data_IF_092915161333
#
_entry.id   IF_092915161333
#
_cell.length_a   1.000
_cell.length_b   1.000
_cell.length_c   1.000
_cell.angle_alpha   90.00
_cell.angle_beta   90.00
_cell.angle_gamma   90.00
#
_symmetry.space_group_name_H-M   'P 1'
#
loop_
_entity.id
_entity.type
_entity.pdbx_description
1 polymer ?
#
# COMPACT_ATOMS: atom_id res chain seq x y z
N UNK A 1 48.46 8.50 -2.63
CA UNK A 1 47.04 8.34 -2.27
C UNK A 1 46.07 9.11 -2.03
N UNK A 2 46.56 10.32 -1.99
CA UNK A 2 45.82 11.56 -1.52
C UNK A 2 44.90 12.05 -3.17
N UNK A 3 44.59 11.84 -4.05
CA UNK A 3 43.80 11.75 -5.27
C UNK A 3 42.53 11.52 -5.84
N UNK A 4 42.50 10.30 -5.29
CA UNK A 4 41.59 8.92 -5.69
C UNK A 4 39.92 9.66 -4.66
N UNK A 5 40.07 10.01 -3.70
CA UNK A 5 38.87 10.87 -2.98
C UNK A 5 38.22 11.67 -3.50
N UNK A 6 38.29 12.11 -3.85
CA UNK A 6 37.57 13.92 -4.27
C UNK A 6 36.90 13.73 -5.68
N UNK A 7 37.39 12.45 -6.54
CA UNK A 7 36.53 12.30 -7.58
C UNK A 7 35.32 11.39 -7.58
N UNK A 8 35.32 10.61 -6.44
CA UNK A 8 33.71 9.76 -6.18
C UNK A 8 33.25 10.55 -5.60
N UNK A 9 33.25 11.57 -4.89
CA UNK A 9 32.10 12.47 -4.23
C UNK A 9 31.51 13.28 -5.26
N UNK A 10 32.30 13.88 -5.89
CA UNK A 10 31.97 14.86 -7.45
C UNK A 10 31.03 14.15 -8.33
N UNK A 11 31.39 12.75 -8.50
CA UNK A 11 30.74 11.89 -9.33
C UNK A 11 28.94 11.41 -8.58
N UNK A 12 29.04 11.10 -7.65
CA UNK A 12 28.17 11.05 -6.95
C UNK A 12 26.73 12.26 -6.95
N UNK A 13 27.38 13.42 -6.71
CA UNK A 13 26.50 14.89 -7.00
C UNK A 13 25.80 15.25 -8.05
N UNK A 14 26.51 14.56 -9.84
CA UNK A 14 26.23 14.39 -10.71
C UNK A 14 25.58 13.70 -11.38
N UNK A 15 24.55 12.68 -10.50
CA UNK A 15 23.54 11.94 -11.02
C UNK A 15 21.95 12.13 -9.95
N UNK A 16 21.87 13.34 -9.47
CA UNK A 16 21.12 13.94 -8.88
C UNK A 16 20.18 14.83 -9.99
N UNK A 17 20.11 14.89 -10.62
CA UNK A 17 19.06 15.02 -11.92
C UNK A 17 18.05 14.60 -12.07
N UNK A 18 16.75 14.80 -11.25
CA UNK A 18 15.39 14.50 -12.03
C UNK A 18 15.41 12.81 -11.99
N UNK A 19 14.52 11.80 -10.93
CA UNK A 19 13.14 11.00 -11.35
C UNK A 19 12.33 11.36 -10.25
N UNK A 20 11.36 11.16 -10.79
CA UNK A 20 9.81 11.41 -10.40
C UNK A 20 9.17 9.78 -9.74
N UNK A 21 9.45 9.73 -9.13
CA UNK A 21 8.86 8.18 -8.61
C UNK A 21 8.14 8.16 -6.76
N UNK A 22 7.55 7.87 -6.64
CA UNK A 22 6.93 8.22 -4.81
C UNK A 22 8.21 7.18 -3.99
N UNK A 23 8.71 8.40 -3.70
CA UNK A 23 10.14 8.12 -2.62
C UNK A 23 9.92 7.36 -1.04
N UNK A 24 9.74 6.31 -0.84
CA UNK A 24 9.63 5.74 0.60
C UNK A 24 10.01 6.85 1.32
N UNK A 25 8.82 7.26 2.02
CA UNK A 25 9.24 8.54 2.86
C UNK A 25 9.04 7.59 4.25
N UNK A 26 10.34 8.15 5.06
CA UNK A 26 10.07 7.46 6.13
C UNK A 26 9.28 8.25 7.61
N UNK A 27 8.63 7.54 8.47
CA UNK A 27 7.50 7.54 9.02
C UNK A 27 8.03 9.01 10.02
N UNK A 28 7.16 9.76 10.23
CA UNK A 28 7.22 10.93 11.15
C UNK A 28 7.69 10.39 12.31
N UNK A 29 7.03 9.62 12.91
CA UNK A 29 7.38 8.75 14.33
C UNK A 29 7.48 7.06 14.48
N UNK A 30 8.26 6.92 15.15
CA UNK A 30 8.09 5.17 15.31
C UNK A 30 8.99 4.77 16.65
N UNK A 31 8.49 3.39 17.03
CA UNK A 31 9.06 2.61 17.83
C UNK A 31 9.73 1.38 17.41
N UNK A 32 10.76 1.03 17.61
CA UNK A 32 11.23 -0.42 17.09
C UNK A 32 12.36 -0.70 18.05
N UNK A 33 12.50 -1.98 17.44
CA UNK A 33 13.53 -3.58 19.04
C UNK A 33 14.11 -4.04 17.34
N UNK A 34 15.54 -4.09 18.01
CA UNK A 34 17.03 -4.60 17.08
C UNK A 34 17.37 -5.60 18.08
N UNK A 35 17.70 -6.72 17.65
CA UNK A 35 18.24 -7.48 18.70
C UNK A 35 19.67 -8.00 16.97
N UNK A 36 20.87 -8.49 17.76
CA UNK A 36 21.93 -8.80 16.85
C UNK A 36 22.91 -9.53 17.99
N UNK A 37 24.52 -9.37 16.96
CA UNK A 37 25.55 -9.66 17.66
C UNK A 37 26.32 -8.18 18.07
N UNK A 38 27.05 -8.70 19.01
CA UNK A 38 28.10 -7.02 19.48
C UNK A 38 29.66 -8.13 19.73
N UNK A 39 30.70 -7.33 19.51
CA UNK A 39 31.81 -8.09 19.42
C UNK A 39 32.91 -6.58 19.93
N UNK A 40 33.54 -6.98 21.16
CA UNK A 40 34.40 -6.05 22.23
C UNK A 40 35.74 -6.07 21.14
N UNK A 41 36.15 -4.93 21.23
CA UNK A 41 37.70 -4.64 20.46
C UNK A 41 38.86 -4.47 21.41
N UNK A 42 38.81 -5.24 22.64
CA UNK A 42 39.47 -5.60 23.67
C UNK A 42 40.76 -6.47 23.88
N UNK A 43 40.20 -7.50 23.33
CA UNK A 43 41.26 -8.84 23.96
C UNK A 43 41.18 -9.31 22.92
N UNK A 44 41.96 -10.30 21.73
CA UNK A 44 41.88 -11.76 21.17
C UNK A 44 40.87 -13.16 21.66
N UNK A 45 40.86 -12.61 22.45
CA UNK A 45 39.92 -13.39 23.06
C UNK A 45 38.15 -13.40 23.32
N UNK A 46 37.84 -11.94 22.70
CA UNK A 46 36.84 -11.76 22.44
C UNK A 46 36.04 -12.41 21.87
N UNK A 47 34.56 -12.81 21.97
CA UNK A 47 33.38 -13.69 21.44
C UNK A 47 32.29 -12.87 21.00
N UNK A 48 31.62 -13.39 20.36
CA UNK A 48 30.24 -12.64 19.77
C UNK A 48 29.41 -12.90 20.63
N UNK A 49 28.25 -11.75 21.30
CA UNK A 49 27.57 -11.75 22.18
C UNK A 49 26.36 -10.72 21.58
N UNK A 50 25.23 -11.58 22.87
CA UNK A 50 23.95 -11.23 22.23
C UNK A 50 24.56 -9.33 22.58
N UNK A 51 23.22 -8.54 21.41
CA UNK A 51 23.04 -7.45 21.78
C UNK A 51 21.36 -7.05 21.25
N UNK A 52 20.72 -6.70 22.38
CA UNK A 52 19.17 -6.15 22.36
C UNK A 52 19.18 -4.38 22.22
N UNK A 53 18.74 -3.56 21.69
CA UNK A 53 17.93 -2.37 21.23
C UNK A 53 16.72 -1.64 21.24
N UNK A 54 16.24 -1.31 22.51
CA UNK A 54 14.79 -0.42 21.94
C UNK A 54 15.03 0.48 21.51
N UNK A 55 14.54 1.20 20.70
CA UNK A 55 14.49 2.67 20.10
C UNK A 55 12.94 3.67 19.57
N UNK A 56 13.39 4.91 19.96
CA UNK A 56 12.32 5.69 19.49
C UNK A 56 12.82 6.36 18.28
N UNK A 57 12.06 6.39 16.99
CA UNK A 57 12.47 7.00 15.72
C UNK A 57 11.74 8.64 15.28
N UNK A 58 12.65 9.30 15.28
CA UNK A 58 11.49 10.70 15.03
C UNK A 58 11.90 11.58 13.38
N UNK A 59 11.10 12.60 13.18
CA UNK A 59 12.09 12.81 11.60
C UNK A 59 12.44 14.30 12.46
N UNK A 60 13.59 14.77 11.64
CA UNK A 60 14.68 15.85 12.01
C UNK A 60 13.99 16.87 10.84
N UNK A 61 14.44 16.09 9.51
CA UNK A 61 14.79 17.14 8.32
C UNK A 61 14.38 16.40 7.51
N UNK A 62 13.18 15.86 6.67
CA UNK A 62 12.73 15.05 5.73
C UNK A 62 13.11 15.60 4.62
N UNK A 63 13.78 14.15 3.33
CA UNK A 63 13.58 12.89 4.12
C UNK A 63 15.16 12.62 4.37
N UNK A 64 15.79 13.55 4.40
CA UNK A 64 17.44 13.73 4.63
C UNK A 64 17.75 13.03 5.95
N UNK A 65 17.27 13.23 6.91
CA UNK A 65 17.89 13.67 8.76
C UNK A 65 16.48 12.69 9.44
N UNK A 66 16.83 11.59 10.56
CA UNK A 66 16.22 11.23 10.80
C UNK A 66 17.17 11.42 12.31
N UNK A 67 16.22 11.80 13.64
CA UNK A 67 16.88 10.68 15.09
C UNK A 67 16.54 9.71 15.66
N UNK A 68 17.14 9.29 16.11
CA UNK A 68 16.97 7.77 17.10
C UNK A 68 17.34 8.06 18.40
N UNK A 69 16.57 7.82 19.21
CA UNK A 69 16.62 7.81 20.69
C UNK A 69 16.54 6.17 20.97
N UNK A 70 17.78 5.69 21.47
CA UNK A 70 17.77 3.89 21.90
C UNK A 70 17.97 4.08 23.29
N UNK A 71 17.64 2.62 23.90
CA UNK A 71 18.21 2.13 24.67
C UNK A 71 18.92 0.99 24.66
N UNK A 72 19.82 0.29 24.75
CA UNK A 72 20.52 -1.01 24.50
C UNK A 72 20.94 -1.78 25.96
N UNK A 73 21.33 -2.87 25.67
CA UNK A 73 22.01 -4.36 26.49
C UNK A 73 22.72 -4.79 25.57
N UNK A 74 23.88 -5.29 26.02
CA UNK A 74 25.24 -6.48 26.03
C UNK A 74 25.79 -7.16 27.29
N UNK A 75 26.30 -7.83 26.69
CA UNK A 75 26.94 -8.64 27.75
C UNK A 75 28.73 -9.03 27.35
N UNK A 76 29.10 -7.91 27.29
CA UNK A 76 30.49 -7.95 26.27
C UNK A 76 31.29 -9.65 27.05
N UNK A 77 32.08 -10.27 26.27
CA UNK A 77 32.62 -11.78 27.00
C UNK A 77 33.60 -11.80 26.37
N UNK A 78 35.19 -12.04 27.02
CA UNK A 78 36.55 -12.59 26.40
C UNK A 78 37.07 -13.17 27.44
N UNK A 79 36.52 -14.85 27.70
CA UNK A 79 36.99 -15.76 28.54
C UNK A 79 38.17 -15.60 29.07
N UNK A 80 38.15 -15.59 30.73
CA UNK A 80 39.60 -15.10 31.21
C UNK A 80 40.26 -14.27 31.13
N UNK A 81 39.39 -13.53 30.57
CA UNK A 81 39.99 -11.59 30.68
C UNK A 81 38.59 -10.49 31.51
N UNK A 82 37.37 -10.80 30.94
CA UNK A 82 36.39 -9.84 31.31
C UNK A 82 34.80 -10.48 31.24
N UNK A 83 34.34 -10.20 31.95
CA UNK A 83 32.42 -10.23 31.59
C UNK A 83 31.66 -9.46 32.26
N UNK A 84 31.66 -8.34 30.75
CA UNK A 84 30.44 -6.56 31.19
C UNK A 84 29.46 -6.92 30.86
N UNK A 85 28.06 -6.96 31.66
CA UNK A 85 27.17 -6.40 31.36
C UNK A 85 27.15 -4.80 31.27
N UNK A 86 26.70 -4.36 29.76
CA UNK A 86 26.22 -2.94 29.49
C UNK A 86 24.96 -2.90 29.50
N UNK A 87 24.51 -1.68 30.28
CA UNK A 87 23.12 -0.93 29.03
C UNK A 87 23.54 0.56 28.69
N UNK A 88 22.98 0.75 27.79
CA UNK A 88 23.30 1.92 26.64
C UNK A 88 22.19 3.05 26.38
N UNK A 89 22.42 3.90 26.68
CA UNK A 89 21.17 5.32 26.18
C UNK A 89 22.43 5.71 24.89
N UNK A 90 21.78 6.12 23.88
CA UNK A 90 22.04 6.69 22.71
C UNK A 90 21.08 7.52 22.40
N UNK A 91 21.67 8.76 21.24
CA UNK A 91 20.92 9.31 20.32
C UNK A 91 21.70 9.14 18.84
N UNK A 92 21.07 8.38 17.92
CA UNK A 92 21.76 8.75 16.52
C UNK A 92 21.17 9.06 15.47
N UNK A 93 22.21 10.12 14.87
CA UNK A 93 21.40 11.05 13.86
C UNK A 93 21.54 10.31 12.65
N UNK A 94 20.46 9.81 11.64
CA UNK A 94 20.53 9.05 10.29
C UNK A 94 20.58 10.05 9.45
N UNK A 95 21.73 10.26 8.18
CA UNK A 95 21.53 10.81 7.47
C UNK A 95 21.15 9.73 6.11
N UNK A 96 20.25 10.04 5.18
CA UNK A 96 19.83 9.49 3.94
C UNK A 96 19.92 9.90 3.06
N UNK A 97 21.02 9.38 2.16
CA UNK A 97 21.74 10.48 1.04
C UNK A 97 20.60 10.56 0.01
N UNK A 98 20.16 8.97 -0.62
CA UNK A 98 18.76 8.95 -1.33
C UNK A 98 18.32 8.02 -0.83
N UNK A 99 17.16 8.08 -1.02
CA UNK A 99 15.63 7.02 -1.35
C UNK A 99 15.49 6.51 -2.28
N UNK A 100 15.69 4.97 -2.11
CA UNK A 100 15.03 4.07 -3.53
C UNK A 100 13.57 3.51 -3.10
N UNK A 101 12.84 2.90 -4.55
CA UNK A 101 11.70 2.50 -3.88
C UNK A 101 11.29 2.00 -2.64
N UNK A 102 11.85 1.36 -2.27
CA UNK A 102 11.69 0.39 -1.15
C UNK A 102 12.96 0.09 -0.47
N UNK A 103 13.97 1.03 -0.59
CA UNK A 103 15.07 1.27 0.57
C UNK A 103 15.54 2.21 0.84
N UNK A 104 15.98 2.34 2.12
CA UNK A 104 16.45 3.97 2.18
C UNK A 104 17.71 3.28 2.71
N UNK A 105 18.90 3.19 2.47
CA UNK A 105 20.37 3.48 2.74
C UNK A 105 20.45 4.50 3.46
N UNK A 106 21.06 4.28 4.78
CA UNK A 106 21.52 5.34 5.74
C UNK A 106 23.12 5.48 6.52
N UNK A 107 23.74 6.23 6.82
CA UNK A 107 24.93 6.61 7.70
C UNK A 107 24.68 7.14 9.01
N UNK A 108 24.53 6.65 10.15
CA UNK A 108 24.38 7.34 11.68
C UNK A 108 25.93 7.51 12.23
N UNK A 109 25.86 8.64 13.11
CA UNK A 109 26.46 9.35 13.82
C UNK A 109 25.73 9.73 15.20
N UNK A 110 26.42 10.15 16.28
CA UNK A 110 25.61 9.37 17.73
C UNK A 110 26.19 10.50 18.45
N UNK A 111 25.38 10.28 20.14
CA UNK A 111 26.00 10.69 21.01
C UNK A 111 25.09 9.30 22.07
N UNK A 112 25.97 9.25 23.21
CA UNK A 112 25.41 8.19 23.95
C UNK A 112 26.27 8.02 25.46
N UNK A 113 25.20 7.13 26.50
CA UNK A 113 26.51 7.12 27.70
C UNK A 113 26.24 5.30 27.75
N UNK A 114 26.84 4.91 28.40
CA UNK A 114 27.02 3.55 29.06
C UNK A 114 26.90 2.97 30.20
N UNK A 115 26.94 2.21 30.91
CA UNK A 115 27.24 2.09 32.28
C UNK A 115 27.21 0.38 32.42
N UNK A 116 28.21 -0.11 32.89
CA UNK A 116 28.53 -1.47 33.29
C UNK A 116 27.22 -2.02 35.18
N UNK A 117 26.55 -2.57 34.26
CA UNK A 117 26.02 -3.19 35.57
C UNK A 117 26.19 -4.48 36.46
N UNK A 118 27.54 -5.01 36.46
CA UNK A 118 28.17 -6.31 36.64
C UNK A 118 28.55 -5.38 38.02
N UNK A 119 29.47 -3.99 38.01
CA UNK A 119 30.18 -3.75 38.94
C UNK A 119 29.76 -2.07 40.00
N UNK A 120 28.91 -2.60 41.20
CA UNK A 120 27.93 -1.82 41.72
C UNK A 120 28.93 -0.25 42.10
N UNK A 121 28.31 0.73 41.74
CA UNK A 121 28.91 1.87 41.45
C UNK A 121 29.77 2.72 40.49
N UNK A 122 29.39 1.45 39.35
CA UNK A 122 30.00 2.46 37.95
C UNK A 122 29.70 3.79 37.69
N UNK A 123 30.80 4.28 36.97
CA UNK A 123 30.30 6.15 36.23
C UNK A 123 29.26 5.49 35.55
N UNK A 124 29.18 6.63 34.65
CA UNK A 124 28.54 6.72 33.52
C UNK A 124 29.54 7.20 32.20
N UNK A 125 29.86 6.01 31.14
CA UNK A 125 30.85 6.57 30.35
C UNK A 125 30.30 6.97 29.16
N UNK A 126 30.82 7.75 28.80
CA UNK A 126 30.54 8.48 27.47
C UNK A 126 30.96 7.76 26.00
N UNK A 127 29.83 7.56 25.23
CA UNK A 127 30.27 6.88 23.73
C UNK A 127 29.65 7.33 22.66
N UNK A 128 30.31 7.21 21.72
CA UNK A 128 29.73 7.70 20.57
C UNK A 128 29.74 6.86 19.53
N UNK A 129 28.28 6.06 19.34
CA UNK A 129 28.13 5.34 17.93
C UNK A 129 28.18 6.04 16.63
N UNK A 130 28.86 5.04 15.30
CA UNK A 130 28.16 5.80 14.23
C UNK A 130 28.62 4.34 13.68
N UNK A 131 27.91 4.10 12.35
CA UNK A 131 27.85 3.23 11.29
C UNK A 131 26.93 3.19 10.01
N UNK A 132 26.57 2.05 9.93
CA UNK A 132 25.96 2.56 8.30
C UNK A 132 24.61 1.44 8.14
N UNK A 133 23.61 1.57 7.74
CA UNK A 133 22.54 0.81 7.27
C UNK A 133 21.60 0.91 6.34
N UNK A 134 20.54 0.19 6.30
CA UNK A 134 19.22 0.30 5.98
C UNK A 134 17.84 0.43 6.07
N UNK A 135 16.68 0.99 5.69
CA UNK A 135 15.59 0.81 6.49
C UNK A 135 14.70 0.01 4.57
N UNK A 136 13.72 -1.09 5.17
CA UNK A 136 13.14 -1.34 4.12
C UNK A 136 11.59 -1.55 4.54
N UNK A 137 10.76 -1.42 3.56
CA UNK A 137 9.00 -1.49 3.76
C UNK A 137 8.78 -2.87 4.12
N UNK A 138 8.03 -3.63 4.94
CA UNK A 138 7.67 -4.88 4.98
C UNK A 138 6.25 -4.72 5.18
N UNK A 139 5.60 -3.51 5.82
CA UNK A 139 3.70 -3.09 5.34
C UNK A 139 3.42 -1.86 5.77
N UNK A 140 2.69 -1.38 5.74
CA UNK A 140 1.86 0.37 5.48
C UNK A 140 2.43 0.55 6.91
N UNK A 141 2.84 -0.09 8.18
CA UNK A 141 3.04 0.41 9.04
C UNK A 141 3.90 -0.41 9.80
N UNK A 142 5.13 -1.45 8.96
CA UNK A 142 6.35 -1.74 9.50
C UNK A 142 7.31 -1.55 8.52
N UNK A 143 8.34 -1.33 9.35
CA UNK A 143 9.63 -1.30 8.33
C UNK A 143 10.83 -2.68 9.20
N UNK A 144 11.95 -3.09 8.24
CA UNK A 144 12.42 -3.34 8.68
C UNK A 144 14.42 -2.73 8.61
N UNK A 145 14.98 -2.72 9.78
CA UNK A 145 16.17 -1.99 10.11
C UNK A 145 17.21 -2.66 9.65
N UNK A 146 18.39 -2.75 9.19
CA UNK A 146 19.82 -3.71 9.59
C UNK A 146 20.73 -2.31 9.63
N UNK A 147 21.58 -2.52 10.52
CA UNK A 147 22.43 -1.90 10.73
C UNK A 147 24.09 -2.38 11.28
N UNK A 148 24.50 -1.70 11.02
CA UNK A 148 26.02 -2.40 11.48
C UNK A 148 27.06 -0.84 11.56
N UNK A 149 27.60 -0.69 12.69
CA UNK A 149 28.43 0.06 13.23
C UNK A 149 29.58 -0.45 14.63
N UNK A 150 29.77 0.63 15.17
CA UNK A 150 30.99 1.17 16.43
C UNK A 150 30.60 1.70 17.45
N UNK A 151 30.83 1.29 18.54
CA UNK A 151 29.85 2.23 20.11
C UNK A 151 31.73 2.44 20.53
N UNK A 152 32.02 3.71 20.10
CA UNK A 152 33.22 3.71 20.75
C UNK A 152 32.91 4.61 22.48
N UNK A 153 33.78 4.00 23.17
CA UNK A 153 33.76 4.51 24.43
C UNK A 153 34.78 5.30 24.57
N UNK A 154 34.51 6.58 25.53
CA UNK A 154 35.48 7.42 25.72
C UNK A 154 36.84 7.41 27.15
N UNK A 155 36.50 6.25 27.01
CA UNK A 155 37.00 5.48 28.56
C UNK A 155 37.53 4.05 28.33
N UNK A 156 38.43 3.49 29.22
CA UNK A 156 39.24 2.48 28.97
C UNK A 156 38.27 1.70 30.35
N UNK A 157 36.99 1.94 30.54
CA UNK A 157 36.35 1.34 31.77
C UNK A 157 35.12 0.31 31.34
N UNK A 158 35.13 0.48 30.39
CA UNK A 158 33.71 -0.18 29.34
C UNK A 158 33.45 -1.60 29.90
N UNK A 159 34.47 -2.15 29.87
CA UNK A 159 34.49 -4.06 30.68
C UNK A 159 35.25 -4.17 31.75
N UNK A 160 35.82 -2.88 31.97
CA UNK A 160 36.94 -3.48 33.60
C UNK A 160 37.93 -3.64 33.18
N UNK A 161 38.56 -3.92 31.89
CA UNK A 161 39.96 -4.44 31.62
C UNK A 161 40.75 -3.58 31.09
N UNK A 162 42.15 -2.96 32.00
CA UNK A 162 42.90 -1.87 31.57
C UNK A 162 43.47 -2.18 30.48
N UNK A 163 43.72 -1.71 28.96
CA UNK A 163 44.13 -1.80 28.12
C UNK A 163 45.91 -1.11 28.31
N UNK A 164 47.03 -2.18 27.94
CA UNK A 164 48.39 -1.55 27.87
C UNK A 164 48.71 -0.95 26.58
N UNK A 165 49.54 -0.31 26.91
CA UNK A 165 50.45 0.84 25.60
C UNK A 165 50.28 -0.36 24.33
N UNK A 166 50.50 -1.35 24.30
CA UNK A 166 50.30 -2.43 23.43
C UNK A 166 49.11 -3.01 22.75
N UNK A 167 48.30 -2.64 23.52
CA UNK A 167 46.95 -2.91 22.97
C UNK A 167 45.87 -1.46 22.53
N UNK A 168 45.99 -0.93 21.78
CA UNK A 168 46.06 0.71 21.76
C UNK A 168 44.10 0.06 20.90
N UNK A 169 42.81 1.21 21.20
CA UNK A 169 41.97 1.11 20.01
C UNK A 169 42.36 1.20 18.33
N UNK A 170 42.09 0.33 17.69
CA UNK A 170 42.14 0.45 16.41
C UNK A 170 41.82 2.20 15.66
N UNK A 171 40.64 2.82 16.12
CA UNK A 171 40.02 3.91 15.78
C UNK A 171 40.87 5.30 16.16
N UNK A 172 40.98 4.99 17.43
CA UNK A 172 41.67 6.23 18.26
C UNK A 172 43.18 6.26 18.58
N UNK A 173 43.49 5.17 18.46
CA UNK A 173 45.12 4.69 18.77
C UNK A 173 45.01 5.30 19.87
N UNK A 174 44.44 5.48 21.20
CA UNK A 174 44.19 5.84 22.59
C UNK A 174 43.81 4.27 23.26
N UNK A 175 43.68 4.21 24.50
CA UNK A 175 43.28 3.49 25.42
C UNK A 175 41.83 2.93 25.43
N UNK A 176 41.12 3.73 24.50
CA UNK A 176 39.47 4.04 24.52
C UNK A 176 38.41 2.26 24.25
N UNK A 177 37.82 2.32 24.79
CA UNK A 177 37.25 0.55 24.75
C UNK A 177 36.32 1.08 23.73
N UNK A 178 35.66 -0.10 23.00
CA UNK A 178 34.58 -0.17 22.00
C UNK A 178 34.21 -1.31 22.04
N UNK A 179 33.13 -1.27 20.92
CA UNK A 179 32.41 -2.25 20.39
C UNK A 179 31.98 -2.60 19.35
N UNK A 180 32.26 -3.31 17.82
CA UNK A 180 31.07 -3.34 17.08
C UNK A 180 30.42 -4.01 17.14
N UNK A 181 28.83 -3.88 16.48
CA UNK A 181 27.73 -4.26 16.18
C UNK A 181 26.79 -4.37 14.97
N UNK A 182 26.14 -5.20 14.73
CA UNK A 182 25.20 -5.78 13.67
C UNK A 182 23.73 -5.88 15.09
N UNK A 183 23.15 -5.37 14.01
CA UNK A 183 21.78 -5.42 14.79
C UNK A 183 20.86 -5.72 13.21
N UNK A 184 19.78 -6.22 13.92
CA UNK A 184 18.52 -6.84 12.48
C UNK A 184 17.14 -5.98 13.64
N UNK A 185 16.54 -5.30 13.36
CA UNK A 185 15.31 -4.42 13.73
C UNK A 185 13.66 -4.50 13.56
N UNK A 186 13.03 -4.69 13.32
CA UNK A 186 11.53 -4.02 13.58
C UNK A 186 10.72 -2.96 14.28
N UNK A 187 10.59 -1.85 12.76
CA UNK A 187 10.10 -0.71 13.55
C UNK A 187 8.68 -0.71 12.89
N UNK A 188 7.54 -0.32 14.31
CA UNK A 188 6.54 -0.20 14.02
C UNK A 188 6.17 1.55 13.78
N UNK A 189 5.93 1.71 12.66
CA UNK A 189 5.61 3.06 12.27
C UNK A 189 4.04 3.50 13.18
N UNK A 190 4.22 4.55 14.38
CA UNK A 190 2.28 4.95 14.65
C UNK A 190 1.77 5.25 13.57
N UNK A 191 0.17 4.64 13.29
CA UNK A 191 -0.32 4.65 11.87
C UNK A 191 -0.01 6.35 11.64
N UNK A 192 0.54 7.35 10.59
CA UNK A 192 0.72 8.02 10.15
C UNK A 192 -1.26 7.91 8.98
N UNK A 193 -1.72 8.63 9.97
CA UNK A 193 -3.68 8.40 9.02
C UNK A 193 -3.52 8.55 8.26
N UNK A 194 -2.67 9.41 6.99
CA UNK A 194 -2.54 9.62 6.12
C UNK A 194 -2.08 8.46 5.04
N UNK A 195 -1.22 7.62 5.51
CA UNK A 195 -1.29 6.81 4.07
C UNK A 195 -1.41 5.35 4.69
N UNK A 196 -2.36 5.42 6.15
CA UNK A 196 -3.11 3.75 6.38
C UNK A 196 -4.03 3.49 5.18
N UNK A 197 -4.92 2.33 5.69
CA UNK A 197 -5.86 1.97 4.78
C UNK A 197 -6.83 1.31 6.20
N UNK A 198 -7.63 2.12 6.50
CA UNK A 198 -7.89 1.65 7.83
C UNK A 198 -9.34 0.15 7.77
N UNK A 199 -10.33 0.61 6.88
CA UNK A 199 -11.19 -0.52 6.22
C UNK A 199 -10.65 -1.63 5.19
N UNK A 200 -9.10 -1.08 4.37
CA UNK A 200 -8.84 -2.09 3.92
C UNK A 200 -9.54 -2.37 2.74
N UNK A 201 -10.23 -1.68 1.89
CA UNK A 201 -10.59 -1.22 0.93
C UNK A 201 -9.58 -1.25 -0.32
N UNK A 202 -8.89 -0.54 0.01
CA UNK A 202 -7.69 -0.32 -1.26
C UNK A 202 -7.69 0.92 -1.39
N UNK A 203 -7.75 1.77 -0.55
CA UNK A 203 -7.30 3.30 -0.54
C UNK A 203 -6.86 4.00 0.77
N UNK A 204 -5.67 4.56 0.71
CA UNK A 204 -5.21 5.16 1.79
C UNK A 204 -6.28 6.18 1.87
N UNK A 205 -5.97 6.54 3.43
CA UNK A 205 -7.21 8.07 4.40
C UNK A 205 -6.79 8.73 3.52
N UNK A 206 -5.73 9.20 2.83
CA UNK A 206 -5.16 10.63 2.22
C UNK A 206 -6.15 10.91 1.20
N UNK A 207 -6.60 9.75 0.17
CA UNK A 207 -7.03 9.31 -1.22
C UNK A 207 -8.12 9.36 -0.71
N UNK A 208 -8.87 9.18 0.10
CA UNK A 208 -10.30 8.94 0.80
C UNK A 208 -10.88 10.44 1.13
N UNK A 209 -9.73 11.16 2.01
CA UNK A 209 -9.99 12.57 2.12
C UNK A 209 -9.86 13.40 0.58
N UNK A 210 -8.75 13.23 -0.32
CA UNK A 210 -9.34 13.71 -1.32
C UNK A 210 -10.39 13.40 -2.06
N UNK A 211 -11.13 12.02 -1.95
CA UNK A 211 -12.00 11.97 -2.93
C UNK A 211 -13.15 12.24 -2.10
N UNK A 212 -13.23 12.30 -0.50
CA UNK A 212 -14.44 12.81 -0.22
C UNK A 212 -14.77 11.54 0.59
N UNK A 213 -14.67 10.19 0.69
CA UNK A 213 -15.16 8.80 1.49
C UNK A 213 -14.31 8.71 2.65
N UNK A 214 -15.45 8.19 3.52
CA UNK A 214 -14.78 7.88 4.80
C UNK A 214 -14.00 6.67 5.17
N UNK A 215 -12.76 7.12 5.59
CA UNK A 215 -11.35 6.00 5.81
C UNK A 215 -11.54 5.38 6.53
N UNK A 216 -12.70 5.09 7.19
CA UNK A 216 -13.22 3.55 7.74
C UNK A 216 -14.35 2.77 7.94
N UNK A 217 -14.91 3.33 6.45
CA UNK A 217 -15.90 2.49 5.39
C UNK A 217 -16.07 2.03 3.96
N UNK A 218 -15.43 1.22 4.02
CA UNK A 218 -14.96 0.48 2.48
C UNK A 218 -16.17 0.83 1.47
N UNK A 219 -17.01 0.96 2.00
CA UNK A 219 -18.31 0.91 0.80
C UNK A 219 -18.77 2.69 1.72
N UNK A 220 -18.41 3.72 1.14
CA UNK A 220 -19.40 4.94 1.53
C UNK A 220 -20.62 5.44 1.43
N UNK A 221 -21.15 4.70 -0.14
CA UNK A 221 -22.54 5.50 -0.55
C UNK A 221 -23.59 3.86 -0.49
N UNK A 222 -23.12 2.70 -0.59
CA UNK A 222 -23.67 1.18 0.62
C UNK A 222 -24.31 0.80 -1.14
N UNK A 223 -23.46 1.04 -1.82
CA UNK A 223 -23.82 0.38 -3.12
C UNK A 223 -24.09 -1.08 -2.97
N UNK A 224 -22.83 -1.31 -2.26
CA UNK A 224 -22.32 -2.92 -2.25
C UNK A 224 -21.05 -3.32 -2.98
N UNK A 225 -20.56 -2.18 -3.92
CA UNK A 225 -18.84 -2.23 -4.34
C UNK A 225 -18.23 -1.59 -3.40
N UNK A 226 -17.12 -1.43 -2.71
CA UNK A 226 -15.96 -1.21 -1.78
C UNK A 226 -15.53 0.45 -2.78
N UNK A 227 -15.09 1.51 -2.04
CA UNK A 227 -14.67 2.59 -2.58
C UNK A 227 -13.15 2.57 -3.36
N UNK A 228 -12.89 1.83 -3.01
CA UNK A 228 -11.81 1.41 -3.76
C UNK A 228 -11.58 0.24 -4.94
N UNK A 229 -12.45 -0.20 -5.06
CA UNK A 229 -12.88 -0.71 -6.56
C UNK A 229 -13.24 -0.10 -7.62
N UNK A 230 -14.88 0.67 -7.30
CA UNK A 230 -15.14 1.80 -8.18
C UNK A 230 -13.91 2.78 -8.27
N UNK A 231 -13.23 2.95 -7.15
CA UNK A 231 -11.71 4.37 -7.97
C UNK A 231 -10.81 3.62 -8.88
N UNK A 232 -10.01 1.91 -8.53
CA UNK A 232 -9.21 1.59 -8.96
C UNK A 232 -9.61 0.64 -10.16
N UNK A 233 -10.72 0.00 -10.04
CA UNK A 233 -11.53 -1.36 -11.42
C UNK A 233 -12.19 -0.45 -12.83
N UNK A 234 -13.55 -0.05 -11.68
CA UNK A 234 -14.81 0.27 -12.38
C UNK A 234 -14.81 1.86 -12.55
N UNK A 235 -14.18 2.66 -12.43
CA UNK A 235 -14.42 4.37 -12.77
C UNK A 235 -15.55 4.60 -12.53
N UNK A 236 -16.09 4.50 -11.47
CA UNK A 236 -17.50 4.68 -10.91
C UNK A 236 -17.18 5.79 -10.00
N UNK A 237 -18.20 6.09 -9.61
CA UNK A 237 -17.98 7.15 -8.51
C UNK A 237 -18.22 7.41 -6.77
N UNK A 238 -17.31 6.76 -6.08
CA UNK A 238 -17.42 5.89 -4.65
C UNK A 238 -18.73 7.10 -3.74
N UNK A 239 -19.11 7.78 -4.61
CA UNK A 239 -20.14 8.68 -3.79
C UNK A 239 -21.70 8.89 -4.14
N UNK A 240 -21.77 8.01 -5.04
CA UNK A 240 -23.22 7.87 -5.79
C UNK A 240 -23.50 6.41 -6.35
N UNK A 241 -24.35 6.15 -5.35
CA UNK A 241 -24.60 4.12 -5.62
C UNK A 241 -25.26 3.85 -7.13
N UNK A 242 -25.42 5.01 -7.68
CA UNK A 242 -25.75 4.79 -9.34
C UNK A 242 -24.89 5.83 -10.19
N UNK A 243 -23.94 5.36 -10.78
CA UNK A 243 -22.83 6.21 -11.43
C UNK A 243 -23.74 7.24 -12.43
N UNK A 244 -24.43 6.16 -13.68
CA UNK A 244 -24.68 6.81 -14.48
C UNK A 244 -26.43 7.57 -14.68
N UNK A 245 -26.81 6.79 -13.42
CA UNK A 245 -28.00 7.47 -13.31
C UNK A 245 -29.44 6.40 -14.42
N UNK A 246 -29.23 5.17 -14.72
CA UNK A 246 -30.18 4.70 -15.42
C UNK A 246 -30.43 4.29 -14.15
N UNK A 247 -31.08 4.19 -13.13
CA UNK A 247 -31.92 3.42 -11.92
C UNK A 247 -31.43 1.29 -11.07
N UNK A 248 -29.96 1.42 -11.64
CA UNK A 248 -29.41 0.63 -11.28
C UNK A 248 -28.18 0.92 -10.23
N UNK A 249 -28.10 0.42 -8.93
CA UNK A 249 -26.94 0.46 -8.69
C UNK A 249 -25.69 0.10 -8.97
N UNK A 250 -24.37 0.70 -9.12
CA UNK A 250 -23.07 0.05 -10.01
C UNK A 250 -23.03 -1.12 -9.19
N UNK A 251 -23.08 -1.68 -7.58
CA UNK A 251 -22.45 -2.63 -7.72
C UNK A 251 -23.80 -4.00 -7.50
N UNK A 252 -25.22 -3.86 -7.92
CA UNK A 252 -26.21 -4.64 -8.71
C UNK A 252 -25.64 -4.75 -10.13
N UNK A 253 -25.26 -3.61 -10.66
CA UNK A 253 -24.46 -3.83 -12.15
C UNK A 253 -23.31 -4.91 -12.18
N UNK A 254 -21.84 -4.65 -11.37
CA UNK A 254 -21.36 -5.33 -11.62
C UNK A 254 -21.31 -6.89 -10.77
N UNK A 255 -22.18 -7.23 -9.95
CA UNK A 255 -21.79 -8.03 -8.98
C UNK A 255 -23.55 -9.27 -9.74
N UNK A 256 -24.18 -8.65 -10.30
CA UNK A 256 -26.05 -9.45 -10.39
C UNK A 256 -25.75 -9.47 -11.69
N UNK A 257 -25.63 -8.67 -12.69
CA UNK A 257 -26.32 -8.34 -14.21
C UNK A 257 -24.42 -8.61 -15.10
N UNK A 258 -23.91 -7.84 -14.49
CA UNK A 258 -22.39 -7.89 -15.34
C UNK A 258 -22.98 -7.08 -16.36
N UNK A 259 -23.14 -5.71 -15.75
CA UNK A 259 -23.57 -4.58 -17.08
C UNK A 259 -22.46 -3.68 -16.82
N UNK A 260 -22.38 -2.64 -17.59
CA UNK A 260 -21.27 -1.57 -17.47
C UNK A 260 -21.77 -0.12 -16.72
N UNK A 261 -21.18 0.07 -15.32
CA UNK A 261 -21.98 0.98 -14.46
C UNK A 261 -21.90 2.50 -14.79
N UNK A 262 -21.22 2.75 -16.17
CA UNK A 262 -20.71 3.79 -17.10
C UNK A 262 -21.54 3.81 -17.97
N UNK A 263 -22.46 3.08 -18.17
CA UNK A 263 -23.45 3.23 -19.58
C UNK A 263 -25.05 2.94 -18.81
N UNK A 264 -25.45 3.76 -19.44
CA UNK A 264 -27.21 3.82 -19.03
C UNK A 264 -28.10 2.10 -19.71
N UNK A 265 -27.18 2.07 -20.60
CA UNK A 265 -27.66 1.39 -21.79
C UNK A 265 -26.98 0.52 -22.20
N UNK A 266 -26.24 -0.87 -21.94
CA UNK A 266 -25.25 -1.54 -21.87
C UNK A 266 -25.22 -2.26 -23.28
N UNK A 267 -26.28 -2.59 -24.01
CA UNK A 267 -26.45 -3.46 -25.15
C UNK A 267 -26.78 -2.72 -26.23
N UNK A 268 -27.18 -1.23 -25.97
CA UNK A 268 -27.28 -0.23 -26.52
C UNK A 268 -28.80 -0.31 -27.81
N UNK A 269 -29.59 -0.96 -27.09
CA UNK A 269 -30.80 -1.16 -27.86
C UNK A 269 -31.95 -0.29 -27.90
N UNK A 270 -31.82 0.93 -26.84
CA UNK A 270 -32.68 1.56 -26.65
C UNK A 270 -33.45 1.70 -25.41
N UNK A 271 -33.19 1.03 -24.75
CA UNK A 271 -33.69 1.02 -23.44
C UNK A 271 -32.65 0.95 -21.93
N UNK A 272 -32.99 1.54 -20.92
CA UNK A 272 -31.96 1.81 -20.09
C UNK A 272 -31.75 0.40 -19.07
N UNK A 273 -30.50 -0.19 -18.93
CA UNK A 273 -30.50 -1.34 -17.92
C UNK A 273 -31.07 -1.82 -16.80
N UNK A 274 -31.67 -0.88 -16.02
CA UNK A 274 -32.12 -0.18 -14.95
C UNK A 274 -33.67 -0.46 -15.17
N UNK A 275 -34.22 0.34 -16.15
CA UNK A 275 -35.36 -0.54 -17.09
C UNK A 275 -35.84 -1.53 -17.20
N UNK A 276 -34.78 -1.88 -17.87
CA UNK A 276 -34.95 -3.51 -18.55
C UNK A 276 -34.94 -4.45 -17.62
N UNK A 277 -34.40 -4.60 -16.00
CA UNK A 277 -34.10 -5.18 -14.81
C UNK A 277 -35.12 -4.72 -14.02
N UNK A 278 -35.90 -3.79 -13.67
CA UNK A 278 -36.56 -3.26 -12.71
C UNK A 278 -38.33 -3.65 -13.54
N UNK A 279 -38.29 -3.23 -15.16
CA UNK A 279 -40.08 -2.92 -15.07
C UNK A 279 -40.23 -3.96 -16.08
N UNK A 280 -39.34 -3.96 -17.46
CA UNK A 280 -39.81 -4.93 -18.32
C UNK A 280 -39.31 -6.40 -18.04
N UNK A 281 -38.58 -6.83 -17.51
CA UNK A 281 -37.67 -8.14 -17.28
C UNK A 281 -36.97 -8.64 -18.47
N UNK A 282 -36.67 -8.17 -19.34
CA UNK A 282 -35.67 -8.34 -20.05
C UNK A 282 -34.16 -8.50 -19.70
N UNK A 283 -33.17 -8.63 -20.49
CA UNK A 283 -32.00 -9.08 -20.39
C UNK A 283 -31.01 -7.66 -20.68
N UNK A 284 -30.50 -7.01 -19.88
CA UNK A 284 -29.79 -5.81 -20.52
C UNK A 284 -28.35 -5.66 -21.38
N UNK A 285 -28.34 -7.44 -21.25
CA UNK A 285 -26.91 -7.96 -21.87
C UNK A 285 -26.95 -8.01 -23.39
N UNK A 286 -28.78 -8.28 -23.91
CA UNK A 286 -29.21 -9.09 -25.07
C UNK A 286 -30.15 -7.70 -25.64
N UNK A 287 -29.67 -7.40 -27.09
CA UNK A 287 -30.83 -6.05 -27.08
C UNK A 287 -32.05 -6.90 -27.83
N UNK A 288 -32.39 -7.84 -28.24
CA UNK A 288 -34.01 -8.78 -28.23
C UNK A 288 -33.64 -9.87 -27.98
N UNK A 289 -34.61 -9.73 -26.93
CA UNK A 289 -35.05 -10.87 -25.66
C UNK A 289 -35.25 -12.01 -26.44
N UNK A 290 -36.31 -11.74 -26.49
CA UNK A 290 -37.10 -13.01 -27.22
C UNK A 290 -37.01 -13.44 -28.45
N UNK A 291 -36.19 -13.08 -29.13
CA UNK A 291 -35.54 -13.30 -30.31
C UNK A 291 -36.51 -13.17 -31.84
N UNK A 292 -37.40 -12.01 -32.13
CA UNK A 292 -38.02 -12.02 -32.89
C UNK A 292 -37.65 -11.35 -34.58
N UNK A 293 -36.59 -10.71 -33.95
CA UNK A 293 -35.53 -9.41 -34.69
C UNK A 293 -36.11 -8.33 -34.44
N UNK A 294 -36.92 -7.36 -33.03
CA UNK A 294 -36.96 -6.09 -32.79
C UNK A 294 -36.30 -6.07 -31.81
N UNK A 295 -35.81 -4.99 -31.77
CA UNK A 295 -34.51 -5.01 -30.31
C UNK A 295 -35.92 -4.51 -29.43
N UNK A 296 -35.44 -4.69 -28.13
CA UNK A 296 -36.36 -4.57 -26.84
C UNK A 296 -36.54 -2.75 -26.72
N UNK A 297 -36.08 -1.91 -27.04
CA UNK A 297 -36.35 -1.20 -26.88
C UNK A 297 -37.06 -0.34 -27.58
N UNK A 298 -36.92 -0.80 -28.84
CA UNK A 298 -38.40 -0.98 -30.04
C UNK A 298 -39.27 -1.11 -29.91
N UNK A 299 -39.64 -2.22 -29.40
CA UNK A 299 -40.62 -2.59 -28.89
C UNK A 299 -41.33 -2.29 -28.07
N UNK A 300 -40.96 -1.71 -26.57
CA UNK A 300 -41.22 -0.93 -25.53
C UNK A 300 -41.38 0.96 -26.15
N UNK A 301 -40.63 1.40 -26.37
CA UNK A 301 -40.90 2.42 -27.30
C UNK A 301 -42.02 2.66 -28.34
N UNK A 302 -41.59 1.80 -29.54
CA UNK A 302 -42.29 2.41 -30.90
C UNK A 302 -43.51 2.05 -30.97
N UNK A 303 -43.78 0.26 -30.83
CA UNK A 303 -44.51 -0.83 -31.02
C UNK A 303 -45.84 -0.66 -30.18
N UNK A 304 -44.92 -0.98 -28.86
CA UNK A 304 -45.99 -1.22 -27.40
C UNK A 304 -46.30 -2.76 -27.70
N UNK A 305 -45.05 -3.35 -27.97
CA UNK A 305 -45.61 -4.86 -28.12
C UNK A 305 -45.02 -5.70 -27.00
N UNK A 306 -45.15 -6.83 -26.49
CA UNK A 306 -43.95 -7.18 -25.37
C UNK A 306 -42.70 -8.05 -25.49
N UNK A 307 -42.06 -7.68 -25.13
CA UNK A 307 -40.01 -8.02 -25.29
C UNK A 307 -39.69 -9.05 -24.76
N UNK A 308 -40.90 -10.10 -24.49
CA UNK A 308 -40.92 -10.77 -23.84
C UNK A 308 -41.68 -12.38 -24.71
N UNK A 309 -42.16 -11.79 -25.69
CA UNK A 309 -42.90 -12.85 -26.58
C UNK A 309 -42.73 -12.43 -27.83
N UNK A 310 -42.08 -12.92 -28.38
CA UNK A 310 -41.78 -12.99 -29.94
C UNK A 310 -43.06 -13.33 -31.19
N UNK A 311 -44.36 -12.94 -30.20
CA UNK A 311 -45.46 -12.84 -31.39
C UNK A 311 -46.55 -12.43 -30.45
N UNK A 312 -46.95 -10.56 -30.60
CA UNK A 312 -47.86 -10.15 -29.47
C UNK A 312 -49.01 -10.29 -28.76
N UNK A 313 -49.33 -10.46 -30.20
CA UNK A 313 -51.07 -10.86 -30.34
C UNK A 313 -51.40 -12.16 -30.68
N UNK A 314 -50.36 -12.99 -30.94
CA UNK A 314 -50.61 -14.37 -30.92
C UNK A 314 -51.06 -15.35 -32.23
N UNK A 315 -50.98 -14.16 -33.82
CA UNK A 315 -51.51 -14.96 -34.78
C UNK A 315 -50.73 -16.06 -35.34
N UNK A 316 -49.33 -15.99 -35.20
CA UNK A 316 -48.55 -16.66 -35.51
C UNK A 316 -47.44 -16.36 -36.33
N UNK A 317 -47.28 -15.12 -36.69
CA UNK A 317 -45.91 -13.97 -37.24
C UNK A 317 -45.47 -13.56 -36.20
N UNK A 318 -44.49 -13.32 -36.20
CA UNK A 318 -43.51 -12.65 -35.04
C UNK A 318 -43.25 -10.71 -35.25
N UNK A 319 -43.38 -10.28 -34.04
CA UNK A 319 -43.58 -9.06 -34.36
C UNK A 319 -42.31 -8.29 -35.45
N UNK A 320 -41.67 -8.37 -34.94
CA UNK A 320 -40.38 -7.75 -35.86
C UNK A 320 -40.82 -8.61 -37.54
N UNK A 321 -41.65 -9.99 -37.76
CA UNK A 321 -42.09 -9.81 -38.74
C UNK A 321 -42.99 -9.19 -39.54
N UNK A 322 -44.06 -8.54 -38.87
CA UNK A 322 -45.34 -7.97 -38.81
C UNK A 322 -44.86 -6.44 -39.44
N UNK A 323 -44.04 -5.84 -38.41
CA UNK A 323 -43.35 -4.47 -38.82
C UNK A 323 -42.14 -4.68 -40.31
N UNK A 324 -41.94 -5.69 -40.58
CA UNK A 324 -41.25 -5.88 -41.94
C UNK A 324 -42.28 -5.88 -42.92
N UNK A 325 -43.09 -6.59 -42.78
CA UNK A 325 -44.56 -6.65 -43.68
C UNK A 325 -45.78 -5.37 -43.65
N UNK A 326 -45.61 -4.72 -42.89
CA UNK A 326 -46.18 -3.83 -42.14
C UNK A 326 -47.36 -3.75 -42.19
N UNK A 327 -47.64 -5.21 -40.99
CA UNK A 327 -48.84 -5.56 -40.77
C UNK A 327 -48.77 -5.11 -38.97
N UNK A 328 -49.81 -4.54 -38.06
CA UNK A 328 -49.79 -4.44 -37.03
C UNK A 328 -49.74 -5.43 -35.72
N UNK A 329 -48.59 -5.42 -35.18
CA UNK A 329 -48.16 -6.53 -33.92
C UNK A 329 -49.17 -7.08 -32.71
N UNK A 330 -50.14 -5.92 -32.61
CA UNK A 330 -51.36 -5.82 -31.76
C UNK A 330 -52.65 -6.28 -32.42
N UNK A 331 -52.60 -6.66 -33.45
CA UNK A 331 -53.61 -6.72 -34.04
C UNK A 331 -53.67 -8.34 -34.99
N UNK A 332 -54.03 -9.38 -34.76
CA UNK A 332 -54.06 -10.57 -35.33
C UNK A 332 -55.04 -10.60 -36.57
N UNK A 333 -55.06 -9.05 -37.40
CA UNK A 333 -56.06 -9.30 -38.48
C UNK A 333 -55.88 -7.96 -39.17
N UNK A 334 -55.11 -7.06 -39.31
CA UNK A 334 -54.52 -5.46 -39.76
C UNK A 334 -55.98 -4.84 -40.68
N UNK A 335 -55.75 -5.76 -41.39
CA UNK A 335 -56.88 -5.19 -42.54
C UNK A 335 -58.39 -5.22 -42.40
N UNK A 336 -58.78 -6.35 -41.75
CA UNK A 336 -59.97 -6.69 -41.25
C UNK A 336 -60.75 -7.66 -42.55
N UNK A 337 -60.36 -8.29 -43.42
CA UNK A 337 -60.66 -8.76 -44.19
C UNK A 337 -61.39 -10.66 -43.18
N UNK A 338 -61.13 -10.73 -42.46
CA UNK A 338 -61.18 -12.05 -41.67
C UNK A 338 -59.85 -13.24 -42.04
N UNK A 339 -59.01 -12.83 -42.56
CA UNK A 339 -57.55 -14.00 -42.88
C UNK A 339 -56.71 -13.27 -41.68
N UNK A 340 -56.03 -13.60 -40.50
CA UNK A 340 -54.85 -13.12 -39.93
C UNK A 340 -53.88 -12.92 -40.75
N UNK A 341 -52.94 -11.76 -40.36
CA UNK A 341 -51.89 -11.01 -40.75
C UNK A 341 -50.37 -12.42 -41.38
N UNK A 342 -50.44 -13.52 -40.54
CA UNK A 342 -49.84 -14.50 -40.04
C UNK A 342 -49.80 -16.06 -41.23
N UNK A 343 -51.03 -16.10 -41.38
CA UNK A 343 -52.07 -16.97 -42.43
C UNK A 343 -51.53 -16.24 -43.94
N UNK A 344 -51.72 -14.75 -44.08
CA UNK A 344 -51.75 -14.19 -45.67
C UNK A 344 -50.57 -14.24 -45.91
N UNK A 345 -49.41 -14.01 -44.89
CA UNK A 345 -47.54 -14.34 -45.05
C UNK A 345 -47.62 -15.53 -45.43
N UNK A 346 -47.73 -16.60 -45.46
CA UNK A 346 -47.48 -17.82 -45.46
C UNK A 346 -48.23 -18.39 -46.52
N UNK A 347 -49.01 -17.66 -47.06
CA UNK A 347 -50.17 -18.01 -48.50
C UNK A 347 -49.13 -17.65 -49.75
N UNK A 348 -48.59 -16.79 -49.92
CA UNK A 348 -47.69 -15.73 -50.89
C UNK A 348 -46.17 -16.52 -51.14
#
# INVERSE_FOLDING_TARGET
>A
MKRFILFSMLSLMLFASKQIYAQFENPNVGFGAAVGGAYGDNSSADKWVIQGRGFFQYKLISPILLGQLGVGYTKLNAPGVYSAATIMADNRLLFIPFSLEKLNPFIYGGFGVSKNVDVSGSDFLPMVPFGVGFQTRLGSQMLLEVSGGYHLSLSDKLDGHIRTDSNLNTITNKKHDGYSGILIGLMFTGASSENGDPDKDGLITKLEKELGTDPKNADTDKDGLNDGAEVNQYKTSPLKADTDGDGLNDGVEVNQHNTDPNKMDTDGDGLNDGVEVNQHKTYPLNADTDGDGLNDGVEVNQHKTNPLKDDTDGDGLKDGAEVQYKSDPLQTDTDGDGLGDGVEVNQH
#
